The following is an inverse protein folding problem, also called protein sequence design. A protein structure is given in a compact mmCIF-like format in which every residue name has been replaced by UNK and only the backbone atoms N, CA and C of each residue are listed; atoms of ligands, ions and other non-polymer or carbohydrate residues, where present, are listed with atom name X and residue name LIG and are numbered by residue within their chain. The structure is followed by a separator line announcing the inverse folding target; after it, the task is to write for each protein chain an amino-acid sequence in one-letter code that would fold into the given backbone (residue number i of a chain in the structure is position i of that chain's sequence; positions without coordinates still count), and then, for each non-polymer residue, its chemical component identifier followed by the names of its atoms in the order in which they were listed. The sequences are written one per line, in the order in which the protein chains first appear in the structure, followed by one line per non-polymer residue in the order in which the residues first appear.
data_IF_484100935644
#
_entry.id   IF_484100935644
#
_cell.length_a   1.000
_cell.length_b   1.000
_cell.length_c   1.000
_cell.angle_alpha   90.00
_cell.angle_beta   90.00
_cell.angle_gamma   90.00
#
_symmetry.space_group_name_H-M   'P 1'
#
loop_
_entity.id
_entity.type
_entity.pdbx_description
1 polymer ?
#
# COMPACT_ATOMS: atom_id res chain seq x y z
N UNK A 1 -4.25 -8.04 -15.83
CA UNK A 1 -3.55 -8.55 -14.43
C UNK A 1 -3.85 -7.91 -13.57
N UNK A 2 -3.56 -6.75 -13.57
CA UNK A 2 -3.79 -5.54 -12.40
C UNK A 2 -5.48 -5.58 -12.07
N UNK A 3 -6.59 -5.32 -12.76
CA UNK A 3 -7.74 -5.26 -12.00
C UNK A 3 -8.05 -6.51 -11.23
N UNK A 4 -7.31 -7.59 -11.01
CA UNK A 4 -7.85 -8.67 -9.94
C UNK A 4 -7.56 -8.90 -9.07
N UNK A 5 -6.42 -7.80 -8.81
CA UNK A 5 -6.27 -7.53 -7.27
C UNK A 5 -6.68 -6.39 -6.73
N UNK A 6 -7.45 -5.40 -7.57
CA UNK A 6 -8.32 -4.49 -6.78
C UNK A 6 -9.39 -4.56 -6.05
N UNK A 7 -9.93 -6.02 -7.02
CA UNK A 7 -11.33 -6.37 -6.83
C UNK A 7 -11.35 -7.26 -4.95
N UNK A 8 -10.11 -7.65 -4.56
CA UNK A 8 -9.85 -8.02 -2.80
C UNK A 8 -9.44 -7.11 -2.01
N UNK A 9 -9.67 -5.44 -2.24
CA UNK A 9 -9.47 -4.55 -1.21
C UNK A 9 -7.72 -4.91 -1.10
N UNK A 10 -6.91 -5.11 -1.79
CA UNK A 10 -5.40 -5.50 -1.73
C UNK A 10 -4.77 -3.94 -3.09
N UNK A 11 -4.00 -3.33 -1.85
CA UNK A 11 -3.47 -2.09 -2.62
C UNK A 11 -1.75 -2.32 -2.19
N UNK A 12 -1.37 -2.28 -3.60
CA UNK A 12 0.42 -2.62 -3.23
C UNK A 12 0.80 -1.45 -3.62
N UNK A 13 1.68 -1.55 -2.29
CA UNK A 13 2.81 -0.46 -2.24
C UNK A 13 3.58 -0.59 -3.57
N UNK A 14 3.98 0.12 -4.42
CA UNK A 14 4.73 0.38 -5.25
C UNK A 14 5.95 1.09 -4.60
N UNK A 15 7.40 0.45 -3.93
CA UNK A 15 8.45 1.37 -3.10
C UNK A 15 9.10 2.07 -4.56
N UNK A 16 8.65 3.33 -4.63
CA UNK A 16 9.32 4.04 -6.13
C UNK A 16 10.57 4.35 -5.27
N UNK A 17 11.64 3.91 -5.55
CA UNK A 17 12.79 4.72 -5.55
C UNK A 17 12.58 5.97 -6.86
N UNK A 18 13.36 6.78 -6.34
CA UNK A 18 13.44 8.38 -6.55
C UNK A 18 13.46 8.29 -8.41
N UNK A 19 13.71 7.46 -9.49
CA UNK A 19 14.20 6.90 -10.28
C UNK A 19 13.68 6.71 -11.52
N UNK A 20 13.22 7.37 -12.12
CA UNK A 20 12.59 6.88 -13.90
C UNK A 20 13.51 6.17 -14.37
N UNK A 21 14.34 5.48 -13.79
CA UNK A 21 15.52 5.18 -14.62
C UNK A 21 15.64 3.47 -13.67
N UNK A 22 15.60 3.33 -12.29
CA UNK A 22 15.05 2.25 -11.84
C UNK A 22 13.76 1.50 -12.36
N UNK A 23 13.97 0.29 -12.87
CA UNK A 23 12.92 -0.41 -13.59
C UNK A 23 12.80 -1.27 -12.60
N UNK A 24 13.34 -1.55 -11.47
CA UNK A 24 12.88 -2.56 -10.30
C UNK A 24 12.19 -1.83 -9.13
N UNK A 25 10.56 -1.96 -9.37
CA UNK A 25 9.91 -1.78 -8.22
C UNK A 25 9.16 -2.65 -7.81
N UNK A 26 9.85 -3.00 -6.13
CA UNK A 26 9.04 -4.15 -5.70
C UNK A 26 7.79 -3.50 -5.08
N UNK A 27 6.52 -4.26 -5.23
CA UNK A 27 5.06 -3.98 -4.99
C UNK A 27 5.11 -4.83 -3.67
N UNK A 28 4.48 -4.40 -2.55
CA UNK A 28 4.36 -4.96 -1.50
C UNK A 28 3.10 -4.48 -0.85
N UNK A 29 2.85 -5.66 -0.52
CA UNK A 29 1.36 -5.31 -0.07
C UNK A 29 1.15 -5.01 1.17
N UNK A 30 0.54 -3.40 2.09
CA UNK A 30 0.63 -2.71 3.43
C UNK A 30 0.26 -3.95 4.20
N UNK A 31 -0.84 -4.48 4.01
CA UNK A 31 -1.85 -5.42 4.62
C UNK A 31 -1.45 -6.44 5.15
N UNK A 32 -0.09 -7.15 4.37
CA UNK A 32 0.65 -7.84 5.19
C UNK A 32 2.13 -7.83 5.52
N UNK A 33 2.31 -6.66 6.03
CA UNK A 33 3.53 -6.05 6.37
C UNK A 33 2.72 -6.26 7.72
N UNK A 34 4.01 -7.19 8.87
CA UNK A 34 3.65 -6.77 10.52
C UNK A 34 4.22 -5.49 10.66
N UNK A 35 5.84 -5.56 10.49
CA UNK A 35 6.68 -4.57 11.02
C UNK A 35 7.82 -4.18 9.62
N UNK A 36 8.33 -2.63 9.52
CA UNK A 36 9.23 -2.19 9.30
C UNK A 36 10.11 -2.39 10.28
N UNK A 37 11.87 -3.10 10.08
CA UNK A 37 13.21 -2.41 11.13
C UNK A 37 14.34 -1.72 10.14
N UNK A 38 14.41 -0.83 11.18
CA UNK A 38 15.96 -0.13 10.59
C UNK A 38 16.87 -0.99 10.20
N UNK A 39 17.24 -0.58 8.73
CA UNK A 39 18.77 -1.33 9.12
C UNK A 39 19.89 0.09 8.94
N UNK A 40 20.96 0.00 9.05
CA UNK A 40 21.46 1.33 8.88
C UNK A 40 21.68 2.17 8.01
N UNK A 41 21.84 1.96 6.83
CA UNK A 41 21.08 2.59 4.74
C UNK A 41 20.04 2.04 4.34
N UNK A 42 19.40 1.39 5.25
CA UNK A 42 18.43 0.11 4.38
C UNK A 42 17.54 -0.15 5.22
N UNK A 43 15.98 -0.65 4.94
CA UNK A 43 15.44 -1.11 5.87
C UNK A 43 14.48 -2.96 5.53
N UNK A 44 14.38 -3.96 6.21
CA UNK A 44 13.61 -4.92 6.14
C UNK A 44 12.59 -4.81 6.86
N UNK A 45 11.77 -5.38 5.54
CA UNK A 45 10.15 -5.04 5.73
C UNK A 45 9.93 -6.53 6.18
N UNK A 46 8.90 -6.47 7.41
CA UNK A 46 8.65 -8.09 8.13
C UNK A 46 7.76 -8.37 7.75
N UNK A 47 6.78 -9.30 7.41
CA UNK A 47 5.58 -10.20 7.11
C UNK A 47 5.04 -10.96 8.02
N UNK A 48 3.37 -10.35 7.75
CA UNK A 48 2.77 -11.70 8.57
C UNK A 48 3.49 -13.14 9.17
N UNK A 49 3.86 -13.85 7.97
CA UNK A 49 4.51 -14.98 7.96
C UNK A 49 6.05 -15.08 8.40
N UNK A 50 6.31 -14.12 9.10
CA UNK A 50 7.85 -14.01 9.47
C UNK A 50 8.85 -13.99 8.32
N UNK A 51 8.11 -13.80 6.99
CA UNK A 51 9.61 -13.46 6.19
C UNK A 51 9.87 -12.23 6.09
N UNK A 52 10.86 -12.07 5.51
CA UNK A 52 12.03 -10.64 5.74
C UNK A 52 12.26 -10.55 4.10
N UNK A 53 11.81 -8.87 3.82
CA UNK A 53 12.75 -8.40 2.49
C UNK A 53 13.37 -7.36 2.76
N UNK A 54 14.63 -7.70 2.10
CA UNK A 54 15.28 -5.92 2.78
C UNK A 54 15.03 -5.47 1.50
N UNK A 55 14.97 -4.02 1.75
CA UNK A 55 14.80 -3.22 1.22
C UNK A 55 16.21 -1.72 0.46
N UNK A 56 16.35 -1.62 -0.50
CA UNK A 56 17.37 -0.56 -0.79
C UNK A 56 17.01 0.94 -0.93
N UNK A 57 16.64 1.09 0.85
CA UNK A 57 15.78 2.15 1.12
C UNK A 57 15.64 2.34 2.41
N UNK A 58 15.96 3.55 2.82
CA UNK A 58 16.00 3.75 4.42
C UNK A 58 14.12 3.63 4.82
N UNK A 59 14.38 3.40 6.31
CA UNK A 59 13.50 3.10 6.71
C UNK A 59 12.29 4.11 6.68
N UNK A 60 12.92 5.20 6.67
CA UNK A 60 11.90 6.82 6.95
C UNK A 60 11.29 6.58 5.55
N UNK A 61 11.78 5.98 4.40
CA UNK A 61 11.12 6.28 2.97
C UNK A 61 10.11 5.30 3.12
N UNK A 62 10.91 3.77 3.48
CA UNK A 62 9.12 2.89 3.38
C UNK A 62 8.21 3.20 4.00
N UNK A 63 8.30 3.77 5.41
CA UNK A 63 7.27 4.38 6.57
C UNK A 63 6.53 5.15 5.44
N UNK A 64 7.00 6.25 5.31
CA UNK A 64 6.28 7.58 4.36
C UNK A 64 5.44 6.28 3.40
N UNK A 65 6.03 5.63 2.70
CA UNK A 65 5.17 5.01 1.65
C UNK A 65 3.89 4.42 2.15
N UNK A 66 4.15 3.23 3.20
CA UNK A 66 3.14 2.63 3.69
C UNK A 66 2.24 3.69 3.96
N UNK A 67 2.67 4.52 5.08
CA UNK A 67 1.32 5.56 5.12
C UNK A 67 0.74 6.44 4.31
N UNK A 68 1.27 6.75 3.27
CA UNK A 68 0.85 6.96 1.79
C UNK A 68 -0.30 6.07 1.54
N UNK A 69 0.04 5.34 0.92
CA UNK A 69 -0.82 4.33 0.70
C UNK A 69 -1.94 3.62 1.81
N UNK A 70 -1.53 3.30 2.89
CA UNK A 70 -2.61 3.46 3.71
C UNK A 70 -4.05 4.82 3.41
N UNK A 71 -3.24 5.98 3.41
CA UNK A 71 -3.83 7.35 3.20
C UNK A 71 -5.22 6.96 2.27
N UNK A 72 -4.64 6.49 1.08
CA UNK A 72 -4.67 6.75 -0.25
C UNK A 72 -5.93 5.83 -0.05
N UNK A 73 -5.50 4.57 0.62
CA UNK A 73 -6.87 3.27 0.84
C UNK A 73 -7.85 4.01 1.68
N UNK A 74 -7.96 4.14 2.41
CA UNK A 74 -8.82 4.97 3.36
C UNK A 74 -9.65 6.17 2.79
N UNK A 75 -8.78 6.87 1.80
CA UNK A 75 -9.42 8.09 0.99
C UNK A 75 -10.77 7.30 0.20
N UNK A 76 -10.28 6.19 -0.49
CA UNK A 76 -10.68 5.58 -1.79
C UNK A 76 -11.93 4.92 -0.74
N UNK A 77 -11.94 4.15 0.30
CA UNK A 77 -12.99 2.91 0.87
C UNK A 77 -13.94 3.98 1.23
N UNK A 78 -13.46 5.54 2.08
CA UNK A 78 -14.80 6.60 2.10
C UNK A 78 -15.28 7.32 1.04
N UNK A 79 -14.69 7.40 -0.12
CA UNK A 79 -15.85 7.89 -0.99
C UNK A 79 -16.50 6.44 -1.63
N UNK A 80 -16.21 5.58 -1.86
CA UNK A 80 -16.72 4.17 -2.50
C UNK A 80 -18.32 4.58 -1.08
N UNK A 81 -17.71 4.29 0.07
CA UNK A 81 -19.30 4.03 1.04
C UNK A 81 -20.04 5.50 0.58
N UNK A 82 -19.54 6.69 0.74
CA UNK A 82 -20.41 8.01 0.05
C UNK A 82 -20.92 8.10 -1.11
N UNK A 83 -20.74 7.20 -2.16
CA UNK A 83 -21.12 6.67 -3.62
C UNK A 83 -22.53 5.92 -2.99
N UNK A 84 -22.14 4.90 -2.56
CA UNK A 84 -23.24 3.76 -2.20
C UNK A 84 -24.47 4.29 -1.55
N UNK A 85 -24.41 4.98 -0.40
CA UNK A 85 -24.99 5.60 0.72
C UNK A 85 -26.14 6.89 -0.63
N UNK A 86 -25.29 7.70 -1.14
CA UNK A 86 -25.95 8.51 -2.04
C UNK A 86 -27.04 7.60 -3.03
N UNK A 87 -26.49 6.51 -3.74
CA UNK A 87 -27.05 5.75 -4.86
C UNK A 87 -28.59 4.93 -4.11
N UNK A 88 -28.19 4.69 -2.79
CA UNK A 88 -29.39 4.05 -1.95
C UNK A 88 -30.32 5.00 -1.26
N UNK A 89 -29.96 6.18 -1.28
CA UNK A 89 -31.29 7.44 -1.03
C UNK A 89 -31.96 8.37 -2.13
N UNK A 90 -31.11 7.92 -3.52
CA UNK A 90 -31.83 8.05 -4.58
C UNK A 90 -32.93 6.66 -5.05
N UNK A 91 -32.55 5.86 -4.49
CA UNK A 91 -33.63 4.46 -4.87
C UNK A 91 -34.87 4.67 -3.64
N UNK A 92 -34.84 5.15 -2.89
CA UNK A 92 -36.05 5.51 -2.15
C UNK A 92 -36.50 6.50 -2.20
N UNK A 93 -36.61 7.77 -3.47
CA UNK A 93 -36.96 8.70 -3.87
C UNK A 93 -38.28 8.01 -5.30
#
# INVERSE_FOLDING_TARGET
MFERFYNQGVYPFAAATYSSTQIECIWIFYNKIKAIEPKSEHSAVIFQNDQNLELDLSFYKSERQIQRTAYYEFCFLRLQTSEQLNNKRRMVT
#
